data_IF_111380597459
#
_entry.id   IF_111380597459
#
_cell.length_a   1.000
_cell.length_b   1.000
_cell.length_c   1.000
_cell.angle_alpha   90.00
_cell.angle_beta   90.00
_cell.angle_gamma   90.00
#
_symmetry.space_group_name_H-M   'P 1'
#
loop_
_entity.id
_entity.type
_entity.pdbx_description
1 polymer ?
#
# COMPACT_ATOMS: atom_id res chain seq x y z
N UNK A 1 2.69 9.45 -8.64
CA UNK A 1 1.96 7.84 -9.72
C UNK A 1 3.17 7.61 -10.38
N UNK A 2 3.14 6.20 -10.33
CA UNK A 2 4.26 5.66 -11.06
C UNK A 2 4.06 5.74 -12.54
N UNK A 3 5.10 5.58 -13.55
CA UNK A 3 4.98 5.62 -14.81
C UNK A 3 5.31 4.23 -15.33
N UNK A 4 4.18 4.31 -16.60
CA UNK A 4 4.55 2.26 -17.38
C UNK A 4 5.18 2.15 -16.90
N UNK A 5 6.95 2.61 -17.59
CA UNK A 5 8.16 2.62 -17.81
C UNK A 5 9.03 2.01 -16.44
N UNK A 6 8.22 2.73 -15.35
CA UNK A 6 8.45 2.16 -13.69
C UNK A 6 8.11 1.08 -13.50
N UNK A 7 6.55 0.78 -14.12
CA UNK A 7 5.58 -0.50 -13.60
C UNK A 7 5.98 -1.78 -14.40
N UNK A 8 6.93 -1.96 -15.74
CA UNK A 8 7.26 -2.82 -16.32
C UNK A 8 8.85 -3.12 -15.73
N UNK A 9 9.36 -1.99 -15.46
CA UNK A 9 10.67 -2.64 -14.50
C UNK A 9 10.49 -3.37 -13.42
N UNK A 10 9.17 -2.78 -12.55
CA UNK A 10 9.19 -3.60 -11.48
C UNK A 10 8.52 -4.98 -11.77
N UNK A 11 7.44 -5.09 -12.27
CA UNK A 11 6.72 -6.28 -13.03
C UNK A 11 7.63 -7.40 -13.41
N UNK A 12 8.91 -6.94 -14.64
CA UNK A 12 9.75 -8.03 -14.96
C UNK A 12 9.08 -8.50 -16.11
N UNK A 13 9.36 -10.25 -16.14
CA UNK A 13 8.47 -10.45 -16.67
C UNK A 13 6.98 -11.27 -17.19
N UNK A 14 6.41 -10.72 -15.52
CA UNK A 14 5.14 -10.72 -15.82
C UNK A 14 4.26 -9.51 -16.40
N UNK A 15 4.79 -7.86 -16.83
CA UNK A 15 4.63 -7.54 -17.86
C UNK A 15 4.93 -7.55 -19.07
N UNK A 16 5.67 -9.16 -19.94
CA UNK A 16 6.21 -8.58 -20.79
C UNK A 16 4.79 -9.17 -21.81
N UNK A 17 4.16 -9.89 -21.68
CA UNK A 17 2.87 -9.76 -22.36
C UNK A 17 1.27 -8.90 -22.07
N UNK A 18 1.92 -7.65 -21.19
CA UNK A 18 0.70 -7.13 -20.75
C UNK A 18 0.81 -5.94 -21.63
N UNK A 19 -0.50 -5.59 -22.40
CA UNK A 19 -0.68 -4.14 -22.91
C UNK A 19 0.17 -2.63 -21.69
N UNK A 20 0.08 -1.68 -22.22
CA UNK A 20 -0.06 -0.38 -21.26
C UNK A 20 -1.04 -0.39 -20.42
N UNK A 21 -2.11 -0.56 -20.91
CA UNK A 21 -3.47 -0.30 -20.27
C UNK A 21 -3.55 -1.27 -18.88
N UNK A 22 -3.06 -2.66 -19.74
CA UNK A 22 -2.95 -3.57 -18.52
C UNK A 22 -2.08 -3.47 -17.16
N UNK A 23 -1.16 -2.82 -17.43
CA UNK A 23 0.05 -2.64 -16.62
C UNK A 23 -0.89 -0.99 -15.68
N UNK A 24 -1.59 -0.48 -16.44
CA UNK A 24 -2.05 0.99 -15.78
C UNK A 24 -3.05 0.16 -15.00
N UNK A 25 -3.87 -0.81 -15.24
CA UNK A 25 -5.30 -1.32 -14.45
C UNK A 25 -4.05 -2.31 -13.01
N UNK A 26 -3.21 -2.57 -13.54
CA UNK A 26 -2.51 -3.02 -12.41
C UNK A 26 -1.77 -2.02 -11.33
N UNK A 27 -1.49 -0.94 -11.86
CA UNK A 27 -0.68 -0.05 -10.91
C UNK A 27 -1.39 0.82 -10.44
N UNK A 28 -2.83 0.43 -10.73
CA UNK A 28 -3.73 1.33 -10.23
C UNK A 28 -4.87 0.49 -9.21
N UNK A 29 -4.81 -0.69 -9.33
CA UNK A 29 -5.57 -1.62 -8.43
C UNK A 29 -4.11 -1.70 -7.27
N UNK A 30 -2.58 -1.20 -7.11
CA UNK A 30 -1.74 -1.51 -6.16
C UNK A 30 -2.11 -0.44 -5.05
N UNK A 31 -2.28 0.61 -6.00
CA UNK A 31 -2.88 2.01 -5.21
C UNK A 31 -3.84 1.84 -4.13
N UNK A 32 -4.87 1.61 -5.08
CA UNK A 32 -6.19 1.36 -4.42
C UNK A 32 -5.84 0.39 -2.85
N UNK A 33 -4.71 -1.23 -3.20
CA UNK A 33 -4.96 -1.83 -2.24
C UNK A 33 -3.66 -0.90 -1.19
N UNK A 34 -2.92 -0.50 -1.35
CA UNK A 34 -2.10 -0.05 -0.24
C UNK A 34 -2.91 1.55 0.40
N UNK A 35 -3.78 2.20 -0.16
CA UNK A 35 -4.49 3.44 0.21
C UNK A 35 -5.27 2.10 1.73
N UNK A 36 -5.97 1.31 1.46
CA UNK A 36 -7.05 0.32 2.14
C UNK A 36 -6.10 -0.43 3.44
N UNK A 37 -4.52 -0.94 3.09
CA UNK A 37 -3.78 -1.01 3.82
C UNK A 37 -3.62 -0.29 4.93
N UNK A 38 -3.14 0.99 4.09
CA UNK A 38 -2.83 1.99 5.67
C UNK A 38 -3.97 2.56 6.37
N UNK A 39 -5.29 2.91 5.79
CA UNK A 39 -6.58 2.93 6.74
C UNK A 39 -6.77 2.12 7.74
N UNK A 40 -6.72 0.98 7.26
CA UNK A 40 -7.20 -0.03 8.11
C UNK A 40 -6.00 -0.03 9.03
N UNK A 41 -4.62 -0.17 8.98
CA UNK A 41 -3.62 0.31 9.75
C UNK A 41 -3.52 1.71 10.51
N UNK A 42 -3.89 2.82 9.93
CA UNK A 42 -4.06 3.45 10.95
C UNK A 42 -5.47 3.47 11.77
N UNK A 43 -6.10 2.87 11.70
CA UNK A 43 -7.30 2.74 11.73
C UNK A 43 -7.12 1.65 13.02
N UNK A 44 -6.60 0.72 13.31
CA UNK A 44 -6.48 -0.18 14.23
C UNK A 44 -5.45 0.53 15.16
N UNK A 45 -4.49 1.30 14.59
CA UNK A 45 -3.62 1.75 15.57
C UNK A 45 -3.95 3.26 16.13
N UNK A 46 -5.65 3.61 15.99
CA UNK A 46 -6.22 4.76 16.44
C UNK A 46 -6.39 4.61 18.34
N UNK A 47 -6.53 3.15 18.21
CA UNK A 47 -6.74 2.36 19.40
C UNK A 47 -5.76 2.08 20.32
N UNK A 48 -4.70 2.03 19.99
CA UNK A 48 -3.28 1.35 20.76
C UNK A 48 -2.77 2.69 21.56
N UNK A 49 -3.07 2.53 23.08
CA UNK A 49 -2.76 3.37 24.01
C UNK A 49 -1.28 3.18 24.20
N UNK A 50 -0.15 3.51 24.62
CA UNK A 50 0.77 3.08 24.97
C UNK A 50 1.35 2.90 26.38
N UNK A 51 1.71 1.55 26.85
CA UNK A 51 1.72 0.70 28.29
C UNK A 51 2.06 1.71 28.86
N UNK A 52 2.82 2.57 28.60
CA UNK A 52 3.48 3.78 29.70
C UNK A 52 2.63 4.63 30.17
N UNK A 53 1.46 4.62 29.45
CA UNK A 53 0.41 5.64 29.90
C UNK A 53 -0.19 4.81 31.37
N UNK A 54 -0.35 3.77 31.59
CA UNK A 54 -1.32 2.82 32.65
C UNK A 54 -0.65 2.91 34.12
N UNK A 55 0.50 4.01 34.27
CA UNK A 55 1.27 3.82 35.95
C UNK A 55 1.46 4.79 36.11
N UNK A 56 0.00 5.65 36.42
CA UNK A 56 -0.64 6.42 37.26
C UNK A 56 0.44 5.74 38.55
N UNK A 57 1.42 6.40 38.99
CA UNK A 57 1.82 6.29 40.33
C UNK A 57 1.24 6.13 41.62
N UNK A 58 1.15 5.06 42.23
CA UNK A 58 0.66 5.25 43.48
C UNK A 58 1.23 5.56 44.95
#
# INVERSE_FOLDING_TARGET
MLSIKACRKCLKNYSKNLTDDEIENVRDLMYQFAFVMVEDYLNNCKNVVPISAERKEK
#
